data_IF_288980304160
#
_entry.id   IF_288980304160
#
_cell.length_a   1.000
_cell.length_b   1.000
_cell.length_c   1.000
_cell.angle_alpha   90.00
_cell.angle_beta   90.00
_cell.angle_gamma   90.00
#
_symmetry.space_group_name_H-M   'P 1'
#
loop_
_entity.id
_entity.type
_entity.pdbx_description
1 polymer ?
#
# COMPACT_ATOMS: atom_id res chain seq x y z
N UNK A 1 -8.85 1.86 10.60
CA UNK A 1 -8.30 1.82 9.41
C UNK A 1 -7.70 0.57 8.12
N UNK A 2 -8.22 0.23 7.23
CA UNK A 2 -7.12 -0.43 6.41
C UNK A 2 -6.53 0.08 5.40
N UNK A 3 -5.12 0.49 5.97
CA UNK A 3 -4.35 1.13 5.09
C UNK A 3 -4.22 0.46 3.56
N UNK A 4 -4.03 1.47 2.90
CA UNK A 4 -3.49 0.76 1.51
C UNK A 4 -2.35 1.33 1.16
N UNK A 5 -1.43 0.65 0.22
CA UNK A 5 -0.37 1.21 -0.60
C UNK A 5 -0.07 1.02 -1.58
N UNK A 6 0.05 1.00 -2.71
CA UNK A 6 0.54 1.24 -3.93
C UNK A 6 1.99 1.15 -4.25
N UNK A 7 2.69 0.36 -5.22
CA UNK A 7 4.24 0.44 -5.31
C UNK A 7 4.29 0.39 -6.94
N UNK A 8 5.21 0.87 -7.43
CA UNK A 8 5.08 0.73 -9.09
C UNK A 8 7.04 0.63 -9.16
N UNK A 9 7.64 -0.01 -9.81
CA UNK A 9 9.10 0.06 -10.18
C UNK A 9 9.25 -0.13 -11.78
N UNK A 10 10.00 0.58 -11.69
CA UNK A 10 10.36 0.39 -13.62
C UNK A 10 12.14 0.37 -13.20
N UNK A 11 12.68 -0.31 -14.84
CA UNK A 11 14.62 -0.26 -14.78
C UNK A 11 14.51 1.14 -16.14
N UNK A 12 15.17 2.20 -16.08
CA UNK A 12 15.37 2.85 -17.09
C UNK A 12 16.01 2.89 -18.31
N UNK A 13 16.19 2.97 -19.48
CA UNK A 13 16.98 2.75 -20.16
C UNK A 13 18.55 3.06 -20.09
N UNK A 14 18.51 3.66 -18.87
CA UNK A 14 20.04 3.84 -18.58
C UNK A 14 20.84 3.13 -17.50
N UNK A 15 19.93 2.02 -17.26
CA UNK A 15 20.35 1.05 -16.24
C UNK A 15 20.09 1.46 -14.71
N UNK A 16 19.42 2.32 -14.25
CA UNK A 16 18.67 3.23 -12.81
C UNK A 16 17.65 2.44 -12.90
N UNK A 17 17.15 1.68 -11.62
CA UNK A 17 16.30 1.49 -10.66
C UNK A 17 15.02 2.80 -10.41
N UNK A 18 13.97 2.84 -10.66
CA UNK A 18 13.08 3.60 -9.76
C UNK A 18 11.92 2.64 -9.06
N UNK A 19 12.03 2.53 -7.87
CA UNK A 19 10.75 2.20 -7.18
C UNK A 19 9.97 3.52 -7.17
N UNK A 20 8.81 3.52 -6.97
CA UNK A 20 7.77 5.04 -5.98
C UNK A 20 6.38 3.52 -5.19
N UNK A 21 6.15 4.81 -4.33
CA UNK A 21 5.11 3.96 -3.98
C UNK A 21 3.83 4.95 -3.77
N UNK A 22 2.95 5.13 -2.87
CA UNK A 22 1.87 5.77 -3.20
C UNK A 22 0.92 5.36 -1.75
N UNK A 23 1.02 5.98 -0.60
CA UNK A 23 0.20 5.68 0.88
C UNK A 23 -1.41 6.41 0.79
N UNK A 24 -2.34 5.79 0.85
CA UNK A 24 -3.31 6.32 0.43
C UNK A 24 -3.51 6.17 2.06
N UNK A 25 -4.63 7.86 2.14
CA UNK A 25 -5.30 7.99 3.39
C UNK A 25 -6.76 8.10 3.48
N UNK A 26 -7.19 8.26 5.15
CA UNK A 26 -8.46 8.78 5.23
C UNK A 26 -8.56 10.45 5.79
N UNK A 27 -10.08 10.49 5.48
CA UNK A 27 -10.43 12.00 5.94
C UNK A 27 -11.02 11.54 7.42
N UNK A 28 -10.98 12.41 7.95
CA UNK A 28 -11.44 12.40 9.74
C UNK A 28 -12.75 12.73 9.19
N UNK A 29 -14.00 12.30 9.73
CA UNK A 29 -15.65 12.47 10.07
C UNK A 29 -15.61 13.79 10.75
N UNK A 30 -14.81 13.31 11.78
CA UNK A 30 -14.73 14.46 13.13
C UNK A 30 -14.32 15.71 12.65
N UNK A 31 -12.95 15.67 12.47
CA UNK A 31 -12.30 17.31 12.15
C UNK A 31 -12.74 17.77 10.87
N UNK A 32 -13.19 17.20 9.77
CA UNK A 32 -13.96 17.86 8.79
C UNK A 32 -12.72 18.41 8.27
N UNK A 33 -11.61 18.08 8.02
CA UNK A 33 -10.79 19.45 8.08
C UNK A 33 -9.79 18.73 6.26
N UNK A 34 -10.51 18.30 5.51
CA UNK A 34 -10.53 18.25 4.01
C UNK A 34 -9.11 17.56 3.56
N UNK A 35 -7.88 17.09 4.60
CA UNK A 35 -6.98 16.40 4.13
C UNK A 35 -6.95 14.80 4.74
N UNK A 36 -6.37 14.23 3.58
CA UNK A 36 -6.12 12.75 3.92
C UNK A 36 -5.12 12.30 4.97
N UNK A 37 -5.37 11.76 5.98
CA UNK A 37 -4.22 10.94 6.86
C UNK A 37 -3.75 9.83 6.64
N UNK A 38 -2.47 9.20 6.42
CA UNK A 38 -1.83 8.13 6.53
C UNK A 38 -2.35 6.95 7.19
N UNK A 39 -2.25 5.62 6.87
CA UNK A 39 -2.56 4.59 8.06
C UNK A 39 -1.24 4.52 8.60
N UNK A 40 -0.99 4.55 9.89
CA UNK A 40 -0.09 3.86 10.60
C UNK A 40 0.59 2.77 10.59
N UNK A 41 1.58 2.47 10.25
CA UNK A 41 2.05 0.77 9.79
C UNK A 41 3.07 0.33 11.19
N UNK A 42 2.95 -0.71 11.38
CA UNK A 42 3.45 -1.39 12.30
C UNK A 42 5.05 -1.97 11.75
N UNK A 43 6.38 -1.80 12.22
CA UNK A 43 7.29 -1.97 11.65
C UNK A 43 7.94 -3.20 10.70
N UNK A 44 7.21 -3.79 11.92
CA UNK A 44 6.93 -5.25 10.36
C UNK A 44 6.33 -5.71 9.63
N UNK A 45 5.28 -4.63 9.52
CA UNK A 45 4.10 -4.96 7.93
C UNK A 45 5.17 -3.92 7.01
N UNK A 46 6.02 -3.27 7.40
CA UNK A 46 6.92 -2.34 6.32
C UNK A 46 8.13 -2.86 5.89
N UNK A 47 8.83 -3.72 6.34
CA UNK A 47 9.72 -4.69 6.25
C UNK A 47 8.95 -6.08 5.33
N UNK A 48 8.25 -6.68 5.89
CA UNK A 48 7.38 -7.27 4.71
C UNK A 48 7.05 -6.79 4.11
N UNK A 49 6.19 -5.49 3.68
CA UNK A 49 6.36 -4.99 2.11
C UNK A 49 7.07 -5.40 1.37
N UNK A 50 8.38 -4.40 2.00
CA UNK A 50 9.93 -3.91 1.24
C UNK A 50 10.60 -5.10 0.64
N UNK A 51 9.98 -6.79 1.40
CA UNK A 51 10.69 -7.59 1.21
C UNK A 51 9.39 -8.68 0.22
N UNK A 52 8.56 -8.13 -0.51
CA UNK A 52 7.95 -8.62 -1.39
C UNK A 52 8.15 -7.56 -2.30
N UNK A 53 8.50 -6.62 -2.61
CA UNK A 53 8.97 -5.36 -3.42
C UNK A 53 10.51 -5.61 -3.97
N UNK A 54 11.03 -6.06 -3.45
CA UNK A 54 12.63 -6.48 -3.32
C UNK A 54 12.95 -8.16 -4.55
N UNK A 55 11.94 -8.80 -3.85
CA UNK A 55 11.27 -9.93 -4.68
C UNK A 55 11.01 -10.01 -6.31
N UNK A 56 10.14 -9.12 -6.10
CA UNK A 56 9.53 -8.97 -7.32
C UNK A 56 10.15 -8.05 -8.36
N UNK A 57 11.39 -7.10 -7.99
CA UNK A 57 12.66 -6.61 -9.02
C UNK A 57 13.09 -7.38 -9.67
N UNK A 58 13.20 -7.67 -8.22
CA UNK A 58 14.78 -9.18 -8.19
C UNK A 58 13.82 -10.31 -9.47
N UNK A 59 12.52 -10.39 -9.31
CA UNK A 59 12.17 -11.20 -10.32
C UNK A 59 12.07 -10.74 -11.76
N UNK A 60 11.46 -9.69 -11.85
CA UNK A 60 11.10 -9.22 -12.89
C UNK A 60 12.54 -9.10 -13.76
N UNK A 61 13.61 -8.21 -12.90
CA UNK A 61 14.83 -7.77 -13.79
C UNK A 61 15.84 -8.08 -13.72
N UNK A 62 15.91 -9.50 -12.57
CA UNK A 62 17.25 -9.92 -12.60
C UNK A 62 17.08 -11.23 -12.34
N UNK A 63 16.29 -12.41 -12.67
CA UNK A 63 16.33 -13.98 -12.75
C UNK A 63 15.72 -14.37 -11.56
N UNK A 64 15.51 -13.90 -10.39
CA UNK A 64 15.32 -14.45 -9.18
C UNK A 64 13.96 -15.42 -9.60
N UNK A 65 14.17 -16.65 -8.72
CA UNK A 65 13.25 -17.37 -8.72
C UNK A 65 11.92 -16.51 -7.78
N UNK A 66 10.53 -17.17 -8.04
CA UNK A 66 9.46 -16.11 -7.80
C UNK A 66 9.47 -17.06 -6.29
N UNK A 67 9.19 -16.45 -5.10
CA UNK A 67 8.62 -16.67 -3.82
C UNK A 67 7.43 -16.34 -4.10
N UNK A 68 6.42 -17.23 -2.93
CA UNK A 68 5.58 -16.47 -2.42
C UNK A 68 5.08 -15.22 -1.62
N UNK A 69 4.45 -14.37 -2.55
CA UNK A 69 4.08 -12.86 -1.58
C UNK A 69 3.32 -13.39 -0.33
N UNK A 70 4.45 -12.26 0.50
CA UNK A 70 3.65 -12.42 2.12
C UNK A 70 2.52 -11.82 2.01
N UNK A 71 1.20 -12.21 2.07
CA UNK A 71 -0.07 -11.58 1.51
C UNK A 71 -0.63 -11.62 3.32
N UNK A 72 -0.32 -12.27 4.02
CA UNK A 72 -1.17 -11.92 5.41
C UNK A 72 -0.94 -10.71 6.16
N UNK A 73 -1.81 -9.89 6.58
CA UNK A 73 -1.99 -8.96 7.32
C UNK A 73 -2.31 -9.04 8.85
N UNK A 74 -1.66 -8.27 9.17
CA UNK A 74 -2.14 -8.00 11.13
C UNK A 74 -3.85 -7.89 10.79
N UNK A 75 -5.13 -8.12 11.59
CA UNK A 75 -6.03 -7.83 11.09
C UNK A 75 -5.77 -6.65 12.50
N UNK A 76 -6.53 -5.27 11.33
CA UNK A 76 -7.41 -3.88 12.49
C UNK A 76 -7.94 -4.31 12.83
N UNK A 77 -8.38 -3.26 14.30
CA UNK A 77 -9.33 -3.72 14.80
C UNK A 77 -10.10 -1.99 14.38
N UNK A 78 -10.46 -2.30 13.17
CA UNK A 78 -11.29 -0.40 12.66
C UNK A 78 -13.04 -0.50 13.85
N UNK A 79 -12.88 0.76 14.49
CA UNK A 79 -13.91 0.92 15.75
C UNK A 79 -15.05 0.97 14.69
N UNK A 80 -15.07 1.92 13.51
CA UNK A 80 -15.91 2.35 12.63
C UNK A 80 -16.12 1.32 11.64
N UNK A 81 -17.39 1.06 10.80
CA UNK A 81 -17.83 0.81 9.47
C UNK A 81 -16.40 1.61 8.44
N UNK A 82 -16.30 0.98 7.30
CA UNK A 82 -15.62 1.83 5.98
C UNK A 82 -16.82 2.72 5.86
N UNK A 83 -15.86 4.04 5.16
CA UNK A 83 -16.57 4.74 4.50
C UNK A 83 -16.16 5.45 3.67
N UNK A 84 -16.16 5.00 2.42
CA UNK A 84 -16.20 5.07 1.01
C UNK A 84 -15.46 6.60 0.30
N UNK A 85 -16.79 7.35 0.90
CA UNK A 85 -16.26 8.80 0.83
C UNK A 85 -15.67 9.63 1.36
N UNK A 86 -15.04 9.22 2.53
CA UNK A 86 -13.57 9.52 3.46
C UNK A 86 -12.82 8.37 2.81
N UNK A 87 -12.52 7.69 2.05
CA UNK A 87 -11.41 6.80 1.77
C UNK A 87 -10.61 7.16 0.30
N UNK A 88 -9.41 7.80 0.32
CA UNK A 88 -8.48 7.92 -0.72
C UNK A 88 -8.53 6.85 -1.87
N UNK A 89 -8.35 5.85 -1.48
CA UNK A 89 -8.00 4.46 -1.84
C UNK A 89 -9.42 4.40 -2.43
N UNK A 90 -10.61 4.56 -2.20
CA UNK A 90 -12.08 4.74 -2.93
C UNK A 90 -12.10 5.20 -4.09
N UNK A 91 -11.80 6.80 -3.58
CA UNK A 91 -11.63 7.84 -4.74
C UNK A 91 -10.87 7.74 -6.00
N UNK A 92 -9.73 6.76 -6.49
CA UNK A 92 -8.93 6.20 -6.54
C UNK A 92 -8.97 5.13 -7.04
N UNK A 93 -10.06 4.05 -7.04
CA UNK A 93 -10.45 2.88 -7.53
C UNK A 93 -9.76 2.09 -7.15
N UNK A 94 -8.47 1.83 -6.16
CA UNK A 94 -7.74 0.79 -6.10
C UNK A 94 -8.28 -0.05 -4.51
N UNK A 95 -9.21 0.56 -3.86
CA UNK A 95 -9.56 0.36 -2.53
C UNK A 95 -10.05 -1.74 -2.80
N UNK A 96 -9.77 -2.24 -1.96
CA UNK A 96 -9.87 -3.45 -1.95
C UNK A 96 -11.39 -4.04 -0.91
N UNK A 97 -11.45 -3.51 -0.45
CA UNK A 97 -12.81 -2.83 0.29
C UNK A 97 -14.56 -2.28 -0.20
N UNK A 98 -14.83 -2.78 -1.00
CA UNK A 98 -15.21 -1.68 -2.20
C UNK A 98 -16.92 -2.75 -1.29
N UNK A 99 -17.37 -2.19 -0.40
CA UNK A 99 -18.74 -2.62 0.40
C UNK A 99 -19.10 -2.19 1.31
#
# INVERSE_FOLDING_TARGET
MKGRISFWFLLTGHGEGLVTFKLYGQQCDKCKVGRYEPAMWYPEEVVKVLVNIYNRVGQVYYGFQQPPIHKNRRPGKPRNPHNADLCQACRDGVCSERR
#
